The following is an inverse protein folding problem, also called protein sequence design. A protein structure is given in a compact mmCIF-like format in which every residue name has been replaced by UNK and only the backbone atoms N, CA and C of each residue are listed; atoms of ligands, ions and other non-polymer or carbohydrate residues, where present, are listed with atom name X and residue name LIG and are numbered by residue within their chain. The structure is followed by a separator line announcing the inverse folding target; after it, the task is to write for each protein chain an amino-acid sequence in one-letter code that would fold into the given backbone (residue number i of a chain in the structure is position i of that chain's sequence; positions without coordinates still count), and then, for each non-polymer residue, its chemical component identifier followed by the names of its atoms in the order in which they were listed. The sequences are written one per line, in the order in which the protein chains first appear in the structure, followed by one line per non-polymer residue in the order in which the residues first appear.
data_IF_022976206546
#
_entry.id   IF_022976206546
#
_cell.length_a   1.000
_cell.length_b   1.000
_cell.length_c   1.000
_cell.angle_alpha   90.00
_cell.angle_beta   90.00
_cell.angle_gamma   90.00
#
_symmetry.space_group_name_H-M   'P 1'
#
loop_
_entity.id
_entity.type
_entity.pdbx_description
1 polymer ?
#
# COMPACT_ATOMS: atom_id res chain seq x y z
N UNK A 1 18.28 9.15 -17.21
CA UNK A 1 19.29 8.45 -15.85
C UNK A 1 18.70 7.36 -16.05
N UNK A 2 19.80 6.23 -16.06
CA UNK A 2 18.69 4.69 -15.77
C UNK A 2 18.77 4.09 -14.45
N UNK A 3 17.97 4.04 -13.77
CA UNK A 3 17.98 3.33 -12.45
C UNK A 3 17.60 1.93 -12.96
N UNK A 4 18.51 1.34 -12.78
CA UNK A 4 19.03 -0.16 -12.92
C UNK A 4 18.64 -0.64 -11.52
N UNK A 5 17.27 -0.39 -10.91
CA UNK A 5 17.48 -1.14 -9.94
C UNK A 5 17.53 -2.71 -9.69
N UNK A 6 18.72 -2.84 -9.42
CA UNK A 6 19.21 -4.39 -9.17
C UNK A 6 18.09 -5.08 -8.85
N UNK A 7 17.46 -6.18 -9.46
CA UNK A 7 16.46 -7.28 -8.82
C UNK A 7 17.20 -8.17 -7.75
N UNK A 8 17.26 -7.49 -6.61
CA UNK A 8 17.61 -8.36 -5.13
C UNK A 8 16.55 -8.71 -4.76
N UNK A 9 16.26 -10.33 -5.64
CA UNK A 9 15.05 -11.24 -4.66
C UNK A 9 14.78 -12.32 -5.99
N UNK A 10 14.83 -13.46 -5.15
CA UNK A 10 14.67 -14.47 -5.59
C UNK A 10 13.61 -14.82 -6.44
N UNK A 11 13.57 -15.25 -8.11
CA UNK A 11 12.66 -15.67 -8.74
C UNK A 11 11.68 -16.81 -8.10
N UNK A 12 10.25 -16.65 -7.89
CA UNK A 12 8.92 -17.81 -7.02
C UNK A 12 7.91 -18.27 -8.25
N UNK A 13 8.17 -19.12 -8.78
CA UNK A 13 6.60 -19.73 -9.39
C UNK A 13 5.69 -19.28 -8.64
N UNK A 14 5.04 -19.14 -7.13
CA UNK A 14 4.14 -19.06 -6.18
C UNK A 14 3.91 -17.81 -6.69
N UNK A 15 4.53 -16.59 -6.50
CA UNK A 15 4.55 -15.59 -6.58
C UNK A 15 4.09 -14.85 -8.33
N UNK A 16 4.89 -15.37 -8.93
CA UNK A 16 4.45 -15.30 -10.08
C UNK A 16 3.05 -16.03 -10.74
N UNK A 17 2.49 -16.70 -10.36
CA UNK A 17 1.23 -17.62 -10.07
C UNK A 17 -0.02 -16.75 -9.73
N UNK A 18 0.28 -15.81 -8.54
CA UNK A 18 -0.58 -14.91 -8.03
C UNK A 18 -0.66 -13.67 -8.82
N UNK A 19 0.83 -13.58 -9.04
CA UNK A 19 0.39 -12.07 -10.31
C UNK A 19 -0.18 -12.07 -11.48
N UNK A 20 -0.24 -13.07 -11.89
CA UNK A 20 -0.90 -13.60 -13.40
C UNK A 20 -2.65 -13.74 -12.98
N UNK A 21 -2.74 -14.51 -12.06
CA UNK A 21 -4.25 -14.58 -11.02
C UNK A 21 -4.88 -13.49 -10.87
N UNK A 22 -4.49 -12.69 -10.02
CA UNK A 22 -4.55 -11.24 -9.57
C UNK A 22 -5.07 -10.64 -10.80
N UNK A 23 -3.81 -10.26 -11.86
CA UNK A 23 -3.74 -9.82 -13.28
C UNK A 23 -5.30 -10.06 -14.15
N UNK A 24 -5.54 -11.35 -14.37
CA UNK A 24 -6.39 -11.91 -15.21
C UNK A 24 -7.91 -11.76 -14.08
N UNK A 25 -7.91 -11.43 -13.42
CA UNK A 25 -9.06 -11.23 -12.56
C UNK A 25 -9.15 -9.17 -12.68
N UNK A 26 -8.47 -8.56 -12.40
CA UNK A 26 -8.20 -7.00 -12.70
C UNK A 26 -8.95 -6.50 -13.88
N UNK A 27 -7.75 -7.37 -15.39
CA UNK A 27 -7.65 -7.19 -16.13
C UNK A 27 -9.79 -7.63 -17.29
N UNK A 28 -10.13 -8.31 -16.31
CA UNK A 28 -11.60 -8.74 -16.65
C UNK A 28 -12.66 -8.16 -15.86
N UNK A 29 -12.25 -7.32 -15.19
CA UNK A 29 -13.22 -6.42 -14.42
C UNK A 29 -13.46 -4.57 -15.34
N UNK A 30 -15.06 -4.63 -15.96
CA UNK A 30 -14.87 -3.18 -16.81
C UNK A 30 -14.60 -1.82 -16.09
N UNK A 31 -14.58 -2.06 -14.58
CA UNK A 31 -14.10 -0.63 -13.56
C UNK A 31 -12.95 -0.61 -13.27
N UNK A 32 -12.19 -1.28 -14.07
CA UNK A 32 -10.56 -0.98 -13.59
C UNK A 32 -9.85 -0.49 -14.95
N UNK A 33 -8.92 0.50 -14.97
CA UNK A 33 -8.11 0.81 -16.29
C UNK A 33 -6.91 0.13 -15.46
N UNK A 34 -5.71 -0.54 -16.68
CA UNK A 34 -4.39 -0.89 -16.22
C UNK A 34 -3.55 0.13 -16.71
N UNK A 35 -2.33 0.65 -16.38
CA UNK A 35 -1.80 1.60 -17.07
C UNK A 35 -0.72 0.97 -18.23
N UNK A 36 -0.48 2.24 -18.95
CA UNK A 36 0.00 1.78 -20.18
C UNK A 36 1.96 1.73 -20.08
N UNK A 37 2.39 0.71 -18.99
CA UNK A 37 3.76 0.80 -18.42
C UNK A 37 3.73 -0.58 -18.91
N UNK A 38 5.44 -1.50 -19.66
CA UNK A 38 5.71 -2.46 -19.24
C UNK A 38 6.87 -2.48 -17.44
N UNK A 39 6.53 -1.81 -16.55
CA UNK A 39 7.51 -1.57 -15.59
C UNK A 39 6.87 -2.63 -14.50
N UNK A 40 5.42 -2.47 -14.41
CA UNK A 40 5.09 -3.18 -13.32
C UNK A 40 3.66 -3.39 -13.62
N UNK A 41 2.86 -3.99 -13.20
CA UNK A 41 1.16 -4.63 -13.25
C UNK A 41 1.00 -3.40 -12.14
N UNK A 42 0.28 -2.52 -12.91
CA UNK A 42 -0.39 -1.07 -12.32
C UNK A 42 -1.86 -0.78 -12.79
N UNK A 43 -2.62 -0.70 -11.88
CA UNK A 43 -4.38 -0.98 -12.48
C UNK A 43 -4.99 0.34 -11.19
N UNK A 44 -5.89 0.91 -11.88
CA UNK A 44 -6.80 2.25 -11.51
C UNK A 44 -8.10 1.80 -11.30
N UNK A 45 -8.58 1.94 -10.19
CA UNK A 45 -10.11 1.44 -9.73
C UNK A 45 -10.42 2.95 -9.32
N UNK A 46 -11.36 3.41 -10.07
CA UNK A 46 -12.15 4.86 -9.69
C UNK A 46 -13.40 4.29 -8.66
N UNK A 47 -13.69 5.68 -7.62
CA UNK A 47 -14.59 5.47 -6.92
C UNK A 47 -14.49 3.95 -6.21
N UNK A 48 -13.63 3.64 -5.88
CA UNK A 48 -13.62 1.95 -5.29
C UNK A 48 -14.68 2.08 -3.71
N UNK A 49 -14.34 3.53 -3.27
CA UNK A 49 -15.03 3.71 -1.92
C UNK A 49 -15.79 4.64 -2.32
N UNK A 50 -17.00 5.04 -1.35
CA UNK A 50 -17.82 6.18 -1.03
C UNK A 50 -17.14 6.99 -0.87
N UNK A 51 -17.70 8.82 -0.49
CA UNK A 51 -17.45 9.50 0.12
C UNK A 51 -17.30 9.33 1.62
N UNK A 52 -18.45 8.65 1.89
CA UNK A 52 -18.61 8.30 3.69
C UNK A 52 -17.90 7.27 3.82
N UNK A 53 -17.31 6.37 3.28
CA UNK A 53 -16.09 5.30 3.94
C UNK A 53 -14.59 6.11 3.66
N UNK A 54 -14.63 7.24 2.90
CA UNK A 54 -13.45 7.97 2.94
C UNK A 54 -13.48 8.45 3.90
N UNK A 55 -14.28 9.07 4.20
CA UNK A 55 -14.97 10.42 5.49
C UNK A 55 -14.22 9.66 6.82
N UNK A 56 -14.81 8.35 6.90
CA UNK A 56 -14.51 7.66 8.08
C UNK A 56 -13.32 7.09 8.48
N UNK A 57 -12.60 6.80 7.00
CA UNK A 57 -11.18 6.24 7.10
C UNK A 57 -10.06 7.87 7.85
N UNK A 58 -10.76 8.49 6.79
CA UNK A 58 -10.04 9.77 7.69
C UNK A 58 -9.99 10.03 8.99
N UNK A 59 -11.51 10.09 9.67
CA UNK A 59 -11.69 10.59 11.43
C UNK A 59 -10.53 9.62 11.94
N UNK A 60 -10.58 8.15 11.36
CA UNK A 60 -10.16 7.08 11.89
C UNK A 60 -8.28 7.51 12.31
N UNK A 61 -8.12 7.93 10.93
CA UNK A 61 -6.45 8.13 10.68
C UNK A 61 -6.07 9.33 11.70
N UNK A 62 -6.99 10.40 11.60
CA UNK A 62 -6.89 11.68 12.45
C UNK A 62 -6.95 11.30 13.99
N UNK A 63 -7.78 10.80 14.50
CA UNK A 63 -8.31 10.14 15.46
C UNK A 63 -6.85 9.16 16.05
N UNK A 64 -5.84 8.61 15.34
CA UNK A 64 -5.09 7.85 16.33
C UNK A 64 -3.74 7.91 15.34
N UNK A 65 -3.43 9.06 14.66
CA UNK A 65 -1.85 10.00 14.39
C UNK A 65 -0.60 9.94 15.12
N UNK A 66 -0.03 8.83 15.15
CA UNK A 66 0.76 8.93 15.85
C UNK A 66 1.94 8.98 14.65
N UNK A 67 3.27 9.90 15.55
CA UNK A 67 4.81 10.35 14.37
C UNK A 67 5.19 9.50 13.81
N UNK A 68 5.54 8.32 12.93
CA UNK A 68 5.90 7.02 12.04
C UNK A 68 7.56 7.05 12.56
N UNK A 69 7.14 5.25 13.11
CA UNK A 69 8.78 5.03 13.47
C UNK A 69 9.10 4.23 11.80
N UNK A 70 10.41 4.07 11.91
CA UNK A 70 10.95 3.49 10.65
C UNK A 70 11.51 2.63 11.33
N UNK A 71 11.50 1.21 10.31
CA UNK A 71 11.87 -0.23 10.86
C UNK A 71 13.05 -0.56 10.33
N UNK A 72 14.25 0.37 9.26
CA UNK A 72 15.08 0.79 9.52
C UNK A 72 16.09 1.66 10.30
N UNK A 73 16.89 1.34 11.23
CA UNK A 73 17.28 2.84 12.02
C UNK A 73 18.11 3.60 11.12
N UNK A 74 17.45 4.68 10.73
CA UNK A 74 17.84 5.40 9.59
C UNK A 74 17.93 6.86 10.49
N UNK A 75 19.69 7.28 10.43
CA UNK A 75 20.02 8.90 11.41
C UNK A 75 19.75 9.55 10.55
N UNK A 76 18.37 9.61 10.05
CA UNK A 76 18.12 10.51 9.11
C UNK A 76 16.84 11.55 9.67
N UNK A 77 16.63 12.10 10.55
CA UNK A 77 15.23 12.88 11.05
C UNK A 77 14.23 13.10 9.92
N UNK A 78 14.59 13.19 9.24
CA UNK A 78 13.79 14.03 7.28
C UNK A 78 13.68 12.98 6.51
N UNK A 79 13.60 11.65 6.98
CA UNK A 79 13.30 10.53 6.10
C UNK A 79 11.99 10.36 6.16
N UNK A 80 11.08 10.81 7.00
CA UNK A 80 9.75 10.61 7.03
C UNK A 80 8.94 11.23 7.61
N UNK A 81 8.55 12.31 7.69
CA UNK A 81 7.91 13.66 8.10
C UNK A 81 5.96 13.35 8.44
N UNK A 82 5.54 12.21 7.38
CA UNK A 82 4.60 11.68 7.95
C UNK A 82 3.93 11.21 8.94
N UNK A 83 2.85 11.25 9.35
CA UNK A 83 2.09 10.57 10.50
C UNK A 83 1.52 9.35 10.14
N UNK A 84 1.55 8.51 10.71
CA UNK A 84 1.35 6.91 10.18
C UNK A 84 0.37 6.34 11.73
N UNK A 85 -0.41 5.33 10.85
CA UNK A 85 -1.95 4.82 11.80
C UNK A 85 -1.98 3.29 11.50
N UNK A 86 -1.60 2.51 12.35
CA UNK A 86 -2.12 0.93 11.88
C UNK A 86 -3.42 1.50 12.36
N UNK A 87 -4.30 0.66 11.50
CA UNK A 87 -5.84 0.43 11.35
C UNK A 87 -6.25 -0.52 12.13
N UNK A 88 -7.35 -1.04 13.32
CA UNK A 88 -7.69 -2.52 13.51
C UNK A 88 -8.01 -2.55 12.02
N UNK A 89 -7.71 -3.72 11.33
CA UNK A 89 -8.62 -4.68 10.50
C UNK A 89 -9.30 -5.06 10.96
N UNK A 90 -9.80 -5.47 12.24
CA UNK A 90 -10.57 -6.53 12.43
C UNK A 90 -12.15 -5.68 13.48
N UNK A 91 -11.71 -4.44 13.52
CA UNK A 91 -13.19 -3.32 13.63
C UNK A 91 -14.19 -3.38 12.18
N UNK A 92 -15.31 -3.10 12.91
CA UNK A 92 -16.56 -3.13 11.97
C UNK A 92 -16.22 -2.25 11.32
N UNK A 93 -15.48 -0.85 11.16
CA UNK A 93 -15.15 -0.10 10.18
C UNK A 93 -14.15 -0.10 8.99
N UNK A 94 -13.49 -0.70 9.39
CA UNK A 94 -12.18 -1.16 8.78
C UNK A 94 -12.41 -2.70 7.62
N UNK A 95 -13.12 -3.63 8.52
CA UNK A 95 -12.98 -4.96 7.80
C UNK A 95 -13.82 -5.37 6.57
N UNK A 96 -14.93 -4.53 6.44
CA UNK A 96 -15.31 -4.66 5.34
C UNK A 96 -14.60 -4.09 3.91
N UNK A 97 -13.85 -3.19 4.13
CA UNK A 97 -13.12 -2.13 3.07
C UNK A 97 -12.33 -3.23 2.85
N UNK A 98 -11.21 -4.00 3.47
CA UNK A 98 -10.19 -4.81 3.86
C UNK A 98 -10.73 -6.00 3.06
N UNK A 99 -12.08 -6.91 3.66
CA UNK A 99 -12.49 -7.77 2.72
C UNK A 99 -13.03 -7.48 1.14
N UNK A 100 -13.20 -6.54 1.11
CA UNK A 100 -13.33 -6.02 -0.34
C UNK A 100 -12.00 -5.57 -1.18
N UNK A 101 -11.06 -5.29 -1.09
CA UNK A 101 -9.79 -5.43 -1.54
C UNK A 101 -9.54 -6.97 -1.67
N UNK A 102 -9.31 -7.67 -0.98
CA UNK A 102 -8.62 -9.14 -0.97
C UNK A 102 -9.97 -9.81 -1.78
N UNK A 103 -11.12 -9.77 -1.77
CA UNK A 103 -11.84 -9.80 -2.73
C UNK A 103 -12.05 -9.24 -4.63
N UNK A 104 -11.42 -8.06 -4.71
CA UNK A 104 -10.62 -7.56 -5.48
C UNK A 104 -9.71 -8.51 -5.98
N UNK A 105 -8.76 -8.87 -5.71
CA UNK A 105 -7.19 -9.01 -5.84
C UNK A 105 -7.50 -10.40 -6.14
N UNK A 106 -8.50 -10.99 -5.18
CA UNK A 106 -8.63 -12.88 -5.27
C UNK A 106 -7.96 -13.65 -3.92
N UNK A 107 -6.77 -12.45 -3.40
CA UNK A 107 -6.37 -12.77 -2.31
C UNK A 107 -6.86 -13.10 -0.78
N UNK A 108 -6.91 -13.88 -0.42
CA UNK A 108 -7.47 -14.71 0.97
C UNK A 108 -7.23 -13.34 1.88
N UNK A 109 -8.05 -12.86 3.22
CA UNK A 109 -7.84 -12.10 3.96
C UNK A 109 -7.22 -12.69 4.92
N UNK A 110 -6.43 -13.82 5.32
CA UNK A 110 -5.64 -14.27 6.18
C UNK A 110 -4.17 -13.61 5.60
N UNK A 111 -4.13 -13.35 4.09
CA UNK A 111 -2.76 -13.16 3.42
C UNK A 111 -2.33 -11.39 3.73
N UNK A 112 -4.02 -10.61 4.13
CA UNK A 112 -3.33 -9.08 4.14
C UNK A 112 -2.67 -8.82 5.61
N UNK A 113 -1.97 -7.87 5.29
CA UNK A 113 -1.43 -7.33 6.50
C UNK A 113 -2.70 -6.30 7.13
N UNK A 114 -1.80 -5.45 8.31
CA UNK A 114 -2.43 -4.31 8.82
C UNK A 114 -2.57 -3.28 8.06
N UNK A 115 -3.55 -2.54 7.43
CA UNK A 115 -3.89 -1.53 6.78
C UNK A 115 -3.18 -0.54 7.52
N UNK A 116 -2.82 0.22 6.69
CA UNK A 116 -1.91 1.58 7.34
C UNK A 116 -2.55 2.67 6.60
N UNK A 117 -2.52 4.28 7.48
CA UNK A 117 -3.04 4.95 7.16
C UNK A 117 -1.84 6.16 7.33
N UNK A 118 -2.02 7.20 6.06
CA UNK A 118 -0.40 8.03 6.14
C UNK A 118 -1.09 9.18 5.58
N UNK A 119 -0.95 10.72 6.36
CA UNK A 119 -1.30 11.53 6.60
C UNK A 119 0.01 12.35 6.20
N UNK A 120 -0.15 13.02 5.14
CA UNK A 120 0.91 14.16 4.50
C UNK A 120 0.38 15.77 4.96
N UNK A 121 0.96 16.72 5.71
CA UNK A 121 0.72 17.90 5.75
C UNK A 121 1.36 18.46 4.56
N UNK A 122 1.11 19.95 4.07
CA UNK A 122 1.94 20.64 3.66
C UNK A 122 3.51 20.48 4.07
N UNK A 123 4.32 19.75 2.82
CA UNK A 123 5.61 20.22 2.38
C UNK A 123 6.14 18.59 2.60
N UNK A 124 5.43 17.81 3.17
CA UNK A 124 5.59 16.42 3.61
C UNK A 124 5.86 15.08 2.28
N UNK A 125 6.09 14.77 2.50
CA UNK A 125 6.51 13.65 1.20
C UNK A 125 7.08 12.25 2.18
N UNK A 126 6.26 10.86 0.85
CA UNK A 126 7.08 10.09 1.21
C UNK A 126 8.16 9.51 -0.17
N UNK A 127 9.57 9.22 0.31
CA UNK A 127 10.68 9.12 -0.82
C UNK A 127 10.12 7.72 -1.55
N UNK A 128 11.13 8.04 -2.34
CA UNK A 128 10.29 6.33 -3.67
C UNK A 128 11.28 5.72 -2.66
N UNK A 129 10.46 4.55 -2.29
CA UNK A 129 10.82 2.95 -1.69
C UNK A 129 10.04 1.86 -2.68
N UNK A 130 10.25 0.50 -2.16
CA UNK A 130 9.89 -0.71 -2.91
C UNK A 130 9.12 -0.95 -1.85
N UNK A 131 7.74 -1.32 -2.08
CA UNK A 131 7.33 -2.22 -0.71
C UNK A 131 7.50 -3.91 -0.68
N UNK A 132 8.21 -4.24 -1.49
CA UNK A 132 8.77 -5.35 -1.51
C UNK A 132 9.66 -5.39 -0.19
N UNK A 133 10.67 -6.93 0.63
CA UNK A 133 11.32 -7.10 1.31
C UNK A 133 12.32 -6.92 0.40
N UNK A 134 13.96 -6.58 1.10
CA UNK A 134 15.29 -7.30 0.20
C UNK A 134 15.68 -8.16 1.19
N UNK A 135 15.81 -9.70 0.55
CA UNK A 135 15.85 -10.92 0.82
C UNK A 135 17.48 -11.11 1.39
N UNK A 136 18.02 -9.88 1.21
CA UNK A 136 19.48 -10.01 1.84
C UNK A 136 19.66 -8.58 3.02
N UNK A 137 18.14 -8.26 3.22
CA UNK A 137 18.39 -7.17 4.90
C UNK A 137 18.22 -8.05 5.89
N UNK A 138 19.09 -7.54 6.75
CA UNK A 138 18.87 -7.77 7.77
C UNK A 138 17.60 -8.50 8.86
N UNK A 139 16.52 -7.78 8.58
CA UNK A 139 15.07 -8.22 8.72
C UNK A 139 14.12 -9.55 8.21
N UNK A 140 15.00 -10.01 6.82
CA UNK A 140 14.15 -10.93 6.21
C UNK A 140 13.91 -11.52 6.72
N UNK A 141 14.78 -12.64 7.60
CA UNK A 141 14.40 -13.73 8.31
C UNK A 141 13.24 -13.81 9.29
N UNK A 142 13.04 -12.45 9.82
CA UNK A 142 11.37 -12.25 10.21
C UNK A 142 10.45 -11.83 9.34
N UNK A 143 10.66 -11.80 8.26
CA UNK A 143 9.32 -11.05 7.30
C UNK A 143 9.25 -12.72 7.10
N UNK A 144 10.28 -13.33 6.53
CA UNK A 144 9.60 -15.12 6.06
C UNK A 144 8.82 -15.61 7.51
N UNK A 145 8.91 -15.27 8.69
CA UNK A 145 8.31 -15.44 9.53
C UNK A 145 6.77 -15.04 9.93
N UNK A 146 6.81 -13.98 9.30
CA UNK A 146 5.44 -13.50 9.31
C UNK A 146 4.69 -13.32 7.83
N UNK A 147 4.84 -13.98 7.13
CA UNK A 147 4.05 -14.22 5.96
C UNK A 147 4.59 -13.97 4.43
N UNK A 148 5.93 -13.49 4.42
CA UNK A 148 7.08 -13.74 3.12
C UNK A 148 7.35 -12.34 2.53
N UNK A 149 6.73 -12.57 1.32
CA UNK A 149 7.55 -11.57 0.41
C UNK A 149 5.89 -10.60 0.04
N UNK A 150 5.95 -9.72 0.00
CA UNK A 150 4.57 -8.35 -0.68
C UNK A 150 4.49 -8.55 -2.30
N UNK A 151 3.56 -9.09 -2.67
CA UNK A 151 3.35 -9.19 -4.11
C UNK A 151 2.22 -7.99 -4.93
N UNK A 152 1.15 -8.06 -3.96
CA UNK A 152 0.03 -6.07 -4.29
C UNK A 152 0.17 -5.33 -3.54
N UNK A 153 -0.06 -4.52 -3.84
CA UNK A 153 -0.16 -3.36 -2.98
C UNK A 153 -1.26 -2.58 -3.40
N UNK A 154 -2.43 -2.29 -2.46
CA UNK A 154 -4.05 -1.65 -2.95
C UNK A 154 -2.80 0.02 -2.38
N UNK A 155 -3.29 1.10 -3.30
CA UNK A 155 -2.89 2.01 -2.19
C UNK A 155 -4.57 2.88 -2.86
N UNK A 156 -4.98 3.71 -1.58
CA UNK A 156 -6.38 4.29 -2.01
C UNK A 156 -6.37 6.14 -1.46
N UNK A 157 -6.68 6.57 -2.05
CA UNK A 157 -6.49 7.96 -1.76
C UNK A 157 -8.07 8.71 -1.42
N UNK A 158 -7.96 9.16 -0.24
CA UNK A 158 -9.43 9.27 -0.05
C UNK A 158 -10.06 11.03 0.31
N UNK A 159 -8.84 11.69 -0.02
CA UNK A 159 -9.83 12.89 -0.36
C UNK A 159 -8.78 13.63 -1.85
N UNK A 160 -9.24 14.44 -2.17
CA UNK A 160 -8.74 15.43 -3.56
C UNK A 160 -7.58 16.15 -3.07
N UNK A 161 -6.84 16.38 -3.79
CA UNK A 161 -5.72 17.55 -3.23
C UNK A 161 -5.64 18.44 -4.84
N UNK A 162 -5.90 19.93 -4.05
CA UNK A 162 -5.92 20.79 -4.48
C UNK A 162 -4.66 21.36 -5.96
N UNK A 163 -3.73 21.01 -5.43
CA UNK A 163 -2.48 21.27 -6.26
C UNK A 163 -1.51 20.19 -5.64
N UNK A 164 -1.25 19.07 -6.76
CA UNK A 164 0.18 18.38 -6.46
C UNK A 164 -0.08 17.12 -5.27
N UNK A 165 -0.24 15.88 -6.25
CA UNK A 165 0.21 14.82 -4.85
C UNK A 165 1.64 14.95 -4.94
N UNK A 166 2.36 16.17 -4.49
CA UNK A 166 4.05 16.08 -4.38
C UNK A 166 4.57 17.40 -3.38
N UNK A 167 3.49 18.47 -3.67
CA UNK A 167 3.68 19.47 -2.69
C UNK A 167 2.20 20.38 -2.39
N UNK A 168 1.67 19.70 -1.27
CA UNK A 168 0.59 20.66 0.06
C UNK A 168 -0.66 21.09 -0.51
N UNK A 169 -1.78 20.87 0.33
CA UNK A 169 -1.91 19.91 1.76
C UNK A 169 -3.07 19.37 1.20
N UNK A 170 -2.97 17.73 2.16
CA UNK A 170 -4.40 17.26 2.52
C UNK A 170 -3.96 15.90 0.88
N UNK A 171 -3.53 15.06 1.80
CA UNK A 171 -4.18 13.52 1.34
C UNK A 171 -3.47 12.49 2.59
N UNK A 172 -4.73 12.12 3.09
CA UNK A 172 -5.00 10.35 3.53
C UNK A 172 -4.49 9.46 2.52
N UNK A 173 -3.56 8.84 2.41
CA UNK A 173 -3.56 8.05 1.19
C UNK A 173 -3.18 6.75 2.26
N UNK A 174 -3.63 5.79 2.04
CA UNK A 174 -4.12 4.74 2.69
C UNK A 174 -3.28 3.29 1.76
N UNK A 175 -2.47 2.45 2.39
CA UNK A 175 -1.41 1.26 1.87
C UNK A 175 -2.11 0.15 2.83
N UNK A 176 -3.02 -0.73 1.78
CA UNK A 176 -3.11 -2.03 1.96
C UNK A 176 -2.09 -2.81 1.08
N UNK A 177 -1.34 -3.34 2.16
CA UNK A 177 -0.36 -4.50 1.59
C UNK A 177 -0.85 -5.82 1.54
N UNK A 178 -0.93 -6.22 0.64
CA UNK A 178 -1.12 -7.82 0.48
C UNK A 178 -0.09 -8.70 0.19
N UNK A 179 0.40 -9.37 1.24
CA UNK A 179 1.44 -10.59 1.64
C UNK A 179 1.24 -12.12 0.56
N UNK A 180 1.80 -12.33 -0.21
CA UNK A 180 2.21 -13.77 -0.24
C UNK A 180 3.73 -14.30 -0.84
#
# INVERSE_FOLDING_TARGET
MKIAAKTQGSPSQHRARIGREVSARLDADPHIARAKTNAAQMYTYPDFLSDQECALLIDLIDGAARPSTLLATHDDPEFRTSSSTDLDRWSDAVWPIDDRIALLLGIPPANAETMQGQRYAPGQQFRAHCDYFHESAPYWDKMVEYGGQRTWTAMIYLNDVEEGGAREPGCAAFLDIIEV
#
